data_IF_877460811347
#
_entry.id   IF_877460811347
#
_cell.length_a   1.000
_cell.length_b   1.000
_cell.length_c   1.000
_cell.angle_alpha   90.00
_cell.angle_beta   90.00
_cell.angle_gamma   90.00
#
_symmetry.space_group_name_H-M   'P 1'
#
loop_
_entity.id
_entity.type
_entity.pdbx_description
1 polymer ?
#
# COMPACT_ATOMS: atom_id res chain seq x y z
N UNK A 1 9.57 -13.33 54.75
CA UNK A 1 10.62 -12.20 54.70
C UNK A 1 11.29 -12.33 54.39
N UNK A 2 11.17 -12.44 53.11
CA UNK A 2 11.10 -11.42 52.21
C UNK A 2 12.34 -10.48 52.07
N UNK A 3 13.07 -10.07 51.04
CA UNK A 3 13.18 -9.13 50.15
C UNK A 3 13.80 -9.13 48.67
N UNK A 4 12.90 -9.64 47.91
CA UNK A 4 12.60 -9.48 46.52
C UNK A 4 13.10 -7.95 46.49
N UNK A 5 13.63 -7.47 45.91
CA UNK A 5 14.12 -5.81 45.50
C UNK A 5 13.92 -6.30 43.98
N UNK A 6 12.78 -6.37 43.63
CA UNK A 6 12.35 -6.16 42.21
C UNK A 6 12.78 -4.67 41.94
N UNK A 7 13.94 -4.39 41.11
CA UNK A 7 13.07 -3.10 40.39
C UNK A 7 12.48 -3.02 39.34
N UNK A 8 11.27 -2.32 40.11
CA UNK A 8 10.00 -2.57 38.51
C UNK A 8 10.78 -1.83 37.65
N UNK A 9 10.76 -1.40 36.15
CA UNK A 9 11.27 -1.16 35.22
C UNK A 9 10.61 0.28 35.35
N UNK A 10 11.17 1.48 35.70
CA UNK A 10 10.61 2.60 35.52
C UNK A 10 9.84 2.95 33.98
N UNK A 11 8.59 3.62 34.06
CA UNK A 11 7.74 3.35 32.70
C UNK A 11 8.20 5.18 32.17
N UNK A 12 9.01 4.90 30.98
CA UNK A 12 9.41 6.34 30.72
C UNK A 12 8.11 6.90 30.24
N UNK A 13 7.73 8.20 30.63
CA UNK A 13 6.75 8.56 29.76
C UNK A 13 7.26 9.76 28.72
N UNK A 14 7.16 9.62 27.48
CA UNK A 14 7.99 10.64 26.54
C UNK A 14 6.89 11.40 25.40
N UNK A 15 5.76 11.71 26.59
CA UNK A 15 4.63 12.75 25.85
C UNK A 15 4.97 14.10 25.36
N UNK A 16 5.68 14.57 26.68
CA UNK A 16 6.18 15.94 26.75
C UNK A 16 7.46 16.28 25.77
N UNK A 17 8.19 15.06 25.19
CA UNK A 17 9.46 15.64 24.52
C UNK A 17 9.30 16.44 23.37
N UNK A 18 10.80 16.47 23.11
CA UNK A 18 10.34 17.18 21.67
C UNK A 18 10.43 16.22 20.44
N UNK A 19 10.88 15.10 20.55
CA UNK A 19 10.47 13.74 19.76
C UNK A 19 8.98 13.55 19.57
N UNK A 20 8.09 14.04 20.19
CA UNK A 20 7.07 13.50 20.41
C UNK A 20 5.80 15.24 20.07
N UNK A 21 6.54 15.86 20.26
CA UNK A 21 6.20 16.98 19.50
C UNK A 21 6.14 17.18 18.00
N UNK A 22 7.22 16.61 17.52
CA UNK A 22 7.88 16.68 15.94
C UNK A 22 6.76 15.61 15.45
N UNK A 23 6.58 14.01 15.60
CA UNK A 23 6.01 13.60 15.61
C UNK A 23 4.24 14.37 15.41
N UNK A 24 4.17 14.89 16.48
CA UNK A 24 2.74 15.37 16.33
C UNK A 24 2.51 16.91 15.30
N UNK A 25 4.03 16.97 15.28
CA UNK A 25 3.61 18.50 13.72
C UNK A 25 4.17 16.98 12.57
N UNK A 26 4.26 16.15 12.40
CA UNK A 26 4.51 15.66 11.18
C UNK A 26 4.93 16.12 9.80
N UNK A 27 3.47 16.90 9.63
CA UNK A 27 3.14 18.11 8.64
C UNK A 27 4.33 18.94 8.05
N UNK A 28 4.61 19.47 9.04
CA UNK A 28 5.96 20.75 9.10
C UNK A 28 6.93 19.87 8.97
N UNK A 29 7.35 18.63 9.43
CA UNK A 29 8.59 18.18 9.04
C UNK A 29 8.92 17.25 7.60
N UNK A 30 7.57 16.71 6.99
CA UNK A 30 7.53 16.87 5.59
C UNK A 30 7.53 17.76 4.39
N UNK A 31 7.14 18.66 5.08
CA UNK A 31 7.53 20.21 4.09
C UNK A 31 8.85 20.64 4.33
N UNK A 32 9.68 20.20 5.53
CA UNK A 32 11.16 20.38 5.23
C UNK A 32 11.80 19.32 4.24
N UNK A 33 11.08 18.22 4.34
CA UNK A 33 11.47 16.64 4.25
C UNK A 33 11.96 16.88 2.80
N UNK A 34 11.07 17.40 1.73
CA UNK A 34 10.60 17.89 0.32
C UNK A 34 12.06 18.38 -0.20
N UNK A 35 12.39 19.73 0.51
CA UNK A 35 13.76 19.96 0.31
C UNK A 35 15.08 19.34 0.82
N UNK A 36 15.26 18.32 0.98
CA UNK A 36 16.12 17.78 1.86
C UNK A 36 16.37 16.38 0.85
N UNK A 37 17.74 16.00 0.26
CA UNK A 37 18.18 15.01 -0.29
C UNK A 37 18.45 13.85 0.66
N UNK A 38 17.15 13.13 1.75
CA UNK A 38 17.59 12.00 2.37
C UNK A 38 17.10 10.99 1.53
N UNK A 39 17.98 10.07 2.27
CA UNK A 39 17.30 8.29 1.85
C UNK A 39 16.15 7.99 2.81
N UNK A 40 16.02 8.53 3.47
CA UNK A 40 14.87 8.01 4.40
C UNK A 40 13.66 9.10 4.51
N UNK A 41 12.79 8.83 5.35
CA UNK A 41 12.28 10.26 5.73
C UNK A 41 12.70 10.91 6.89
N UNK A 42 12.76 12.27 6.62
CA UNK A 42 13.00 13.09 7.80
C UNK A 42 12.95 12.66 9.15
N UNK A 43 11.32 12.40 9.66
CA UNK A 43 11.22 11.96 10.28
C UNK A 43 11.73 10.43 11.44
N UNK A 44 12.25 9.33 10.42
CA UNK A 44 13.06 8.08 10.86
C UNK A 44 14.48 8.89 11.13
N UNK A 45 15.19 10.03 10.83
CA UNK A 45 16.17 10.71 10.97
C UNK A 45 16.22 11.19 12.80
N UNK A 46 15.00 11.80 13.06
CA UNK A 46 14.49 12.67 13.99
C UNK A 46 14.85 11.24 15.25
N UNK A 47 13.80 10.19 14.67
CA UNK A 47 13.49 9.26 15.97
C UNK A 47 14.71 8.24 15.79
N UNK A 48 15.35 7.98 14.94
CA UNK A 48 16.45 6.93 15.59
C UNK A 48 17.66 7.79 16.01
N UNK A 49 18.32 8.64 15.63
CA UNK A 49 19.03 9.28 15.64
C UNK A 49 18.86 9.93 17.37
N UNK A 50 17.59 9.84 17.90
CA UNK A 50 16.96 10.23 19.04
C UNK A 50 16.88 8.78 20.07
N UNK A 51 17.00 7.83 19.64
CA UNK A 51 16.61 6.63 20.15
C UNK A 51 18.26 6.19 20.41
N UNK A 52 18.86 6.27 19.58
CA UNK A 52 20.31 5.66 19.41
C UNK A 52 21.15 6.47 20.44
N UNK A 53 21.42 8.21 20.25
CA UNK A 53 22.24 8.68 21.05
C UNK A 53 21.82 9.06 22.39
N UNK A 54 20.19 8.48 23.17
CA UNK A 54 19.95 8.61 24.08
C UNK A 54 20.22 7.04 25.17
N UNK A 55 21.16 6.16 24.28
CA UNK A 55 20.61 4.75 24.41
C UNK A 55 19.44 3.87 24.76
N UNK A 56 18.44 4.51 24.03
CA UNK A 56 16.97 3.65 24.32
C UNK A 56 16.79 2.80 23.65
N UNK A 57 17.63 2.37 22.17
CA UNK A 57 17.40 1.19 21.94
C UNK A 57 16.94 -0.54 22.47
N UNK A 58 17.32 -0.35 23.63
CA UNK A 58 17.23 -1.95 24.05
C UNK A 58 15.49 -1.62 25.15
N UNK A 59 14.77 -0.23 24.97
CA UNK A 59 13.30 -0.60 25.13
C UNK A 59 12.28 -0.64 24.04
N UNK A 60 12.24 -1.84 24.08
CA UNK A 60 11.50 -1.94 23.10
C UNK A 60 9.84 -1.43 23.62
N UNK A 61 9.58 -1.62 24.85
CA UNK A 61 8.32 -0.49 25.01
C UNK A 61 8.48 0.75 24.88
N UNK A 62 10.03 1.70 24.76
CA UNK A 62 9.86 2.78 24.18
C UNK A 62 9.39 3.30 22.71
N UNK A 63 9.80 2.31 21.91
CA UNK A 63 9.96 2.12 20.82
C UNK A 63 8.61 1.68 20.14
N UNK A 64 8.13 0.95 21.21
CA UNK A 64 6.56 0.17 20.80
C UNK A 64 5.60 1.76 20.71
N UNK A 65 5.71 2.72 22.11
CA UNK A 65 4.94 3.94 22.49
C UNK A 65 5.20 4.64 21.06
N UNK A 66 6.71 5.30 20.81
CA UNK A 66 6.87 5.65 19.60
C UNK A 66 5.95 5.72 18.48
N UNK A 67 5.98 4.12 18.07
CA UNK A 67 4.94 3.59 16.86
C UNK A 67 3.49 3.79 17.08
N UNK A 68 2.99 3.43 18.44
CA UNK A 68 1.89 4.13 18.91
C UNK A 68 1.35 5.43 18.39
N UNK A 69 2.39 6.53 18.81
CA UNK A 69 2.48 7.96 18.40
C UNK A 69 1.70 7.92 17.19
N UNK A 70 2.83 7.26 16.34
CA UNK A 70 2.47 7.64 14.94
C UNK A 70 1.18 7.17 14.66
N UNK A 71 0.88 6.14 15.04
CA UNK A 71 -0.35 5.06 14.59
C UNK A 71 -1.43 5.48 14.79
N UNK A 72 -1.67 6.40 16.17
CA UNK A 72 -2.67 7.57 16.09
C UNK A 72 -2.89 8.62 14.56
N UNK A 73 -1.69 9.26 14.57
CA UNK A 73 -1.77 10.13 13.19
C UNK A 73 -1.92 9.16 11.60
N UNK A 74 -1.78 7.90 11.38
CA UNK A 74 -1.96 7.21 10.31
C UNK A 74 -3.64 6.88 10.65
N UNK A 75 -4.34 6.35 11.97
CA UNK A 75 -5.75 5.93 11.92
C UNK A 75 -6.90 7.27 11.67
N UNK A 76 -6.31 8.29 11.13
CA UNK A 76 -7.06 9.68 10.91
C UNK A 76 -8.07 9.75 9.91
N UNK A 77 -9.65 9.21 9.89
CA UNK A 77 -10.47 9.14 8.53
C UNK A 77 -10.07 10.13 7.65
N UNK A 78 -9.49 11.36 8.35
CA UNK A 78 -9.30 12.38 6.74
C UNK A 78 -7.75 12.73 6.24
N UNK A 79 -7.11 11.77 6.80
CA UNK A 79 -5.56 11.58 6.86
C UNK A 79 -5.53 11.72 5.31
N UNK A 80 -4.65 12.62 4.77
CA UNK A 80 -4.58 13.14 3.09
C UNK A 80 -3.40 11.62 2.62
N UNK A 81 -3.81 11.31 1.34
CA UNK A 81 -2.91 9.68 0.82
C UNK A 81 -1.63 10.03 0.70
N UNK A 82 -1.12 11.37 0.86
CA UNK A 82 0.78 11.51 0.84
C UNK A 82 0.80 11.61 2.36
N UNK A 83 0.37 12.49 3.02
CA UNK A 83 0.64 11.97 4.58
C UNK A 83 0.58 10.79 5.47
N UNK A 84 -0.08 10.04 4.91
CA UNK A 84 -0.39 8.07 4.85
C UNK A 84 0.97 7.37 4.43
N UNK A 85 0.68 7.99 3.19
CA UNK A 85 2.56 7.16 2.70
C UNK A 85 3.44 7.76 3.12
N UNK A 86 4.42 8.98 3.76
CA UNK A 86 4.82 8.74 4.37
C UNK A 86 5.20 8.58 6.18
N UNK A 87 3.93 8.43 6.48
CA UNK A 87 3.83 7.88 7.88
C UNK A 87 3.92 6.47 7.91
N UNK A 88 3.45 5.69 6.89
CA UNK A 88 3.70 4.51 6.64
C UNK A 88 5.14 3.74 6.00
N UNK A 89 6.13 5.09 5.32
CA UNK A 89 7.40 4.54 5.35
C UNK A 89 8.50 4.96 6.36
N UNK A 90 7.90 6.18 7.02
CA UNK A 90 8.63 6.54 8.20
C UNK A 90 8.68 4.57 9.56
N UNK A 91 7.23 4.23 9.58
CA UNK A 91 7.09 2.57 10.28
C UNK A 91 7.40 1.98 9.96
N UNK A 92 7.58 1.99 8.28
CA UNK A 92 8.39 0.52 7.69
C UNK A 92 10.11 0.70 7.89
N UNK A 93 10.78 2.24 8.21
CA UNK A 93 11.96 2.08 8.03
C UNK A 93 12.42 1.98 9.75
N UNK A 94 11.60 2.56 10.79
CA UNK A 94 11.34 2.24 12.37
C UNK A 94 11.95 0.67 12.30
N UNK A 95 10.87 0.07 11.89
CA UNK A 95 10.82 -1.49 11.88
C UNK A 95 12.20 -2.38 11.22
N UNK A 96 12.79 -1.48 9.88
CA UNK A 96 13.80 -2.16 9.65
C UNK A 96 15.36 -2.44 10.14
N UNK A 97 15.11 -0.69 10.67
CA UNK A 97 16.33 -0.33 11.81
C UNK A 97 16.34 -1.18 12.95
N UNK A 98 15.38 -1.13 13.12
CA UNK A 98 15.44 -1.77 15.05
C UNK A 98 15.29 -3.22 14.96
N UNK A 99 14.81 -4.42 13.58
CA UNK A 99 15.04 -5.74 13.41
C UNK A 99 16.81 -6.34 13.24
N UNK A 100 17.33 -4.87 12.19
CA UNK A 100 18.59 -4.97 11.58
C UNK A 100 19.79 -4.81 12.82
N UNK A 101 19.59 -4.23 13.61
CA UNK A 101 20.31 -3.52 14.59
C UNK A 101 20.86 -5.09 15.42
N UNK A 102 21.84 -5.23 15.72
CA UNK A 102 22.75 -6.22 16.32
C UNK A 102 22.83 -6.03 17.46
N UNK A 103 23.39 -4.81 17.80
CA UNK A 103 23.07 -4.55 19.23
C UNK A 103 22.30 -4.50 20.28
N UNK A 104 20.80 -4.58 19.88
CA UNK A 104 19.41 -4.70 20.40
C UNK A 104 19.07 -6.35 20.80
N UNK A 105 19.19 -6.53 22.22
CA UNK A 105 18.29 -7.67 22.76
C UNK A 105 17.57 -8.27 22.15
N UNK A 106 17.60 -9.48 21.63
CA UNK A 106 16.82 -10.43 21.02
C UNK A 106 15.00 -9.89 22.08
N UNK A 107 15.28 -10.18 23.60
CA UNK A 107 14.15 -9.86 24.29
C UNK A 107 13.27 -8.42 24.03
N UNK A 108 13.89 -7.28 23.41
CA UNK A 108 13.62 -6.33 23.00
C UNK A 108 12.86 -6.33 21.91
N UNK A 109 13.78 -7.05 21.10
CA UNK A 109 13.43 -7.52 19.24
C UNK A 109 12.02 -8.27 19.42
N UNK A 110 11.55 -8.93 20.54
CA UNK A 110 10.60 -10.33 20.55
C UNK A 110 9.01 -8.97 20.60
N UNK A 111 9.39 -8.10 21.83
CA UNK A 111 8.41 -7.26 22.51
C UNK A 111 7.72 -6.14 21.54
N UNK A 112 9.06 -5.46 20.24
CA UNK A 112 8.65 -4.60 19.25
C UNK A 112 8.49 -5.41 18.02
N UNK A 113 8.61 -6.93 17.80
CA UNK A 113 7.93 -7.36 16.88
C UNK A 113 6.53 -7.91 16.91
N UNK A 114 6.12 -7.90 18.12
CA UNK A 114 4.55 -7.97 18.33
C UNK A 114 3.69 -7.18 17.68
N UNK A 115 4.36 -5.63 18.48
CA UNK A 115 3.71 -4.40 17.46
C UNK A 115 3.76 -4.60 16.49
N UNK A 116 4.73 -4.93 15.88
CA UNK A 116 4.94 -4.33 14.29
C UNK A 116 4.37 -5.28 13.00
N UNK A 117 3.79 -6.45 13.83
CA UNK A 117 3.16 -7.47 12.65
C UNK A 117 2.20 -6.63 12.52
N UNK A 118 1.42 -6.33 13.63
CA UNK A 118 -0.25 -5.76 13.13
C UNK A 118 -0.38 -4.46 12.72
N UNK A 119 0.66 -3.83 12.85
CA UNK A 119 1.02 -2.23 12.79
C UNK A 119 0.61 -2.27 11.21
N UNK A 120 1.98 -3.24 11.06
CA UNK A 120 2.18 -3.07 9.05
C UNK A 120 1.04 -3.34 8.55
N UNK A 121 -0.08 -4.30 9.23
CA UNK A 121 -0.68 -4.81 8.70
C UNK A 121 -1.69 -3.99 8.50
N UNK A 122 -2.68 -3.32 9.48
CA UNK A 122 -2.59 -2.14 9.56
C UNK A 122 -2.65 -0.42 8.40
N UNK A 123 -1.22 -0.29 8.59
CA UNK A 123 -0.99 0.72 7.69
C UNK A 123 -1.58 0.15 5.77
N UNK A 124 -0.87 -1.01 5.66
CA UNK A 124 -1.12 -1.52 4.00
C UNK A 124 -3.02 -1.26 3.51
N UNK A 125 -3.62 -2.01 4.89
CA UNK A 125 -4.56 -1.85 4.53
C UNK A 125 -5.53 -0.47 4.09
N UNK A 126 -5.06 0.08 5.27
CA UNK A 126 -5.58 1.65 4.93
C UNK A 126 -4.92 2.21 4.08
N UNK A 127 -3.46 2.24 3.32
CA UNK A 127 -3.22 2.37 1.80
C UNK A 127 -4.09 2.03 0.47
N UNK A 128 -4.41 0.70 0.64
CA UNK A 128 -5.21 -0.22 -0.10
C UNK A 128 -6.31 0.66 -0.04
N UNK A 129 -6.63 1.20 0.88
CA UNK A 129 -8.69 1.29 0.84
C UNK A 129 -8.51 2.21 0.39
N UNK A 130 -7.75 3.22 0.62
CA UNK A 130 -7.69 4.87 0.08
C UNK A 130 -7.24 4.64 -1.60
N UNK A 131 -6.63 4.04 -1.83
CA UNK A 131 -5.85 3.91 -3.55
C UNK A 131 -7.21 3.14 -4.22
N UNK A 132 -8.13 2.28 -3.83
CA UNK A 132 -9.41 1.67 -4.09
C UNK A 132 -10.50 2.56 -3.98
N UNK A 133 -10.78 3.56 -3.08
CA UNK A 133 -11.10 4.67 -3.38
C UNK A 133 -11.21 5.35 -4.14
N UNK A 134 -10.25 6.37 -4.58
CA UNK A 134 -9.44 6.88 -5.66
C UNK A 134 -9.31 6.59 -6.88
N UNK A 135 -9.18 5.10 -7.26
CA UNK A 135 -9.34 3.94 -8.47
C UNK A 135 -10.59 3.67 -8.62
N UNK A 136 -11.66 3.74 -7.78
CA UNK A 136 -13.04 3.43 -8.43
C UNK A 136 -13.53 4.96 -8.91
N UNK A 137 -13.26 6.56 -8.16
CA UNK A 137 -13.60 7.32 -8.88
C UNK A 137 -13.44 7.44 -10.09
N UNK A 138 -11.65 7.51 -10.44
CA UNK A 138 -11.18 7.37 -12.08
C UNK A 138 -12.00 6.60 -12.50
N UNK A 139 -12.05 5.21 -12.17
CA UNK A 139 -12.01 4.15 -13.64
C UNK A 139 -14.13 4.05 -13.07
N UNK A 140 -14.86 5.21 -12.66
CA UNK A 140 -16.27 5.24 -13.27
C UNK A 140 -16.16 6.60 -13.99
N UNK A 141 -15.12 7.29 -13.54
CA UNK A 141 -15.32 8.52 -14.70
C UNK A 141 -14.62 7.85 -16.18
N UNK A 142 -13.76 7.35 -15.94
CA UNK A 142 -13.52 6.61 -17.34
C UNK A 142 -14.09 5.88 -18.08
N UNK A 143 -15.02 4.80 -17.20
CA UNK A 143 -15.99 3.91 -17.50
C UNK A 143 -17.46 4.51 -18.33
N UNK A 144 -17.90 5.69 -17.90
CA UNK A 144 -19.29 6.80 -18.33
C UNK A 144 -18.80 7.67 -19.24
N UNK A 145 -17.26 8.12 -19.44
CA UNK A 145 -16.32 8.87 -20.77
C UNK A 145 -15.64 7.78 -22.00
N UNK A 146 -15.31 7.21 -21.39
CA UNK A 146 -14.84 5.91 -22.51
C UNK A 146 -14.04 6.28 -23.51
N UNK A 147 -13.41 7.83 -24.11
CA UNK A 147 -12.60 8.50 -24.76
C UNK A 147 -11.35 8.54 -23.95
N UNK A 148 -11.07 9.14 -22.79
CA UNK A 148 -10.05 9.86 -22.26
C UNK A 148 -9.31 8.37 -21.21
N UNK A 149 -8.77 7.45 -21.89
CA UNK A 149 -7.72 7.24 -20.92
C UNK A 149 -7.06 7.48 -19.97
N UNK A 150 -6.46 8.83 -20.12
CA UNK A 150 -5.85 9.57 -19.36
C UNK A 150 -6.40 9.98 -18.06
N UNK A 151 -7.31 9.96 -17.85
CA UNK A 151 -8.09 10.03 -15.87
C UNK A 151 -7.46 8.87 -15.22
N UNK A 152 -7.39 7.67 -16.17
CA UNK A 152 -6.80 6.53 -15.49
C UNK A 152 -5.11 6.33 -15.20
N UNK A 153 -4.55 6.48 -16.55
CA UNK A 153 -3.75 6.66 -16.47
C UNK A 153 -2.42 8.12 -15.50
N UNK A 154 -2.73 9.42 -15.73
CA UNK A 154 -2.94 10.25 -14.67
C UNK A 154 -2.38 9.74 -13.55
N UNK A 155 -3.73 9.30 -13.02
CA UNK A 155 -3.73 8.59 -11.36
C UNK A 155 -2.64 7.35 -11.16
N UNK A 156 -2.20 6.30 -12.35
CA UNK A 156 -1.22 5.37 -11.82
C UNK A 156 -0.11 6.30 -11.93
N UNK A 157 0.36 7.29 -12.61
CA UNK A 157 1.73 8.04 -12.41
C UNK A 157 1.70 8.25 -11.14
N UNK A 158 0.44 8.90 -10.99
CA UNK A 158 0.56 10.09 -9.63
C UNK A 158 1.01 8.91 -8.17
N UNK A 159 -0.16 7.57 -8.38
CA UNK A 159 0.77 6.48 -7.27
C UNK A 159 1.59 6.01 -7.31
N UNK A 160 2.35 6.02 -8.40
CA UNK A 160 3.69 5.48 -8.56
C UNK A 160 4.71 6.39 -8.03
N UNK A 161 4.36 7.60 -8.93
CA UNK A 161 5.55 8.88 -8.11
C UNK A 161 5.82 9.52 -6.67
N UNK A 162 3.92 8.73 -5.84
CA UNK A 162 3.98 8.90 -4.31
C UNK A 162 4.53 7.52 -3.52
N UNK A 163 4.64 7.07 -4.82
CA UNK A 163 5.66 6.05 -3.51
C UNK A 163 6.93 5.65 -3.47
N UNK A 164 7.54 6.56 -4.76
CA UNK A 164 9.19 6.63 -4.91
C UNK A 164 9.24 7.80 -4.07
N UNK A 165 8.27 9.27 -4.00
CA UNK A 165 8.24 10.29 -3.44
C UNK A 165 8.32 9.87 -2.42
N UNK A 166 7.94 9.30 -1.04
CA UNK A 166 7.65 8.99 0.22
C UNK A 166 9.18 7.71 0.50
N UNK A 167 10.16 7.55 0.14
CA UNK A 167 10.97 6.95 0.66
C UNK A 167 11.03 5.78 1.23
N UNK A 168 9.87 5.06 0.88
CA UNK A 168 10.46 3.63 1.47
C UNK A 168 11.42 2.61 1.28
N UNK A 169 11.89 1.54 2.46
CA UNK A 169 13.01 0.81 1.83
C UNK A 169 12.55 0.38 0.62
N UNK A 170 13.55 0.12 -0.18
CA UNK A 170 13.67 -0.35 -1.61
C UNK A 170 12.54 -1.56 -2.02
N UNK A 171 13.00 -2.61 -1.15
CA UNK A 171 12.23 -3.99 -1.10
C UNK A 171 11.08 -4.10 -0.80
N UNK A 172 10.27 -2.96 0.52
CA UNK A 172 9.25 -2.66 0.91
C UNK A 172 8.33 -1.84 -0.37
N UNK A 173 9.08 -0.88 -1.04
CA UNK A 173 8.52 -0.18 -2.22
C UNK A 173 8.66 -0.80 -3.10
N UNK A 174 8.94 -1.72 -3.68
CA UNK A 174 8.76 -3.01 -4.55
C UNK A 174 7.19 -3.64 -4.45
N UNK A 175 7.01 -4.45 -3.35
CA UNK A 175 5.85 -5.05 -2.93
C UNK A 175 4.84 -4.37 -2.60
N UNK A 176 4.74 -3.36 -2.35
CA UNK A 176 3.81 -2.09 -1.87
C UNK A 176 3.31 -1.59 -3.51
N UNK A 177 4.21 -1.15 -4.86
CA UNK A 177 3.85 -1.09 -6.21
C UNK A 177 3.20 -2.03 -6.49
N UNK A 178 3.82 -3.33 -6.42
CA UNK A 178 3.36 -4.79 -7.31
C UNK A 178 1.76 -4.99 -6.41
N UNK A 179 1.57 -4.71 -5.17
CA UNK A 179 -0.34 -4.59 -3.95
C UNK A 179 -0.83 -3.47 -5.03
N UNK A 180 -0.79 -2.71 -4.80
CA UNK A 180 -1.21 -1.46 -5.55
C UNK A 180 -1.66 -1.40 -6.97
N UNK A 181 -0.38 -1.87 -7.60
CA UNK A 181 -1.02 -2.47 -9.21
C UNK A 181 -1.99 -3.19 -9.61
N UNK A 182 -1.72 -4.61 -8.08
CA UNK A 182 -2.80 -5.65 -8.54
C UNK A 182 -4.29 -5.08 -7.99
N UNK A 183 -4.41 -4.19 -6.79
CA UNK A 183 -5.41 -3.54 -6.91
C UNK A 183 -6.02 -2.61 -7.79
N UNK A 184 -5.70 -2.19 -8.62
CA UNK A 184 -5.59 -1.23 -9.36
C UNK A 184 -6.56 -2.04 -10.65
N UNK A 185 -5.71 -3.52 -11.21
CA UNK A 185 -5.99 -4.67 -12.02
C UNK A 185 -7.77 -5.07 -11.76
N UNK A 186 -7.63 -5.49 -10.33
CA UNK A 186 -8.83 -6.34 -10.20
C UNK A 186 -10.17 -5.19 -9.90
N UNK A 187 -9.53 -3.76 -9.27
CA UNK A 187 -10.88 -2.76 -9.36
C UNK A 187 -10.97 -2.56 -10.35
N UNK A 188 -10.31 -2.43 -11.50
CA UNK A 188 -10.67 -2.03 -12.98
C UNK A 188 -11.76 -3.15 -13.36
N UNK A 189 -11.08 -4.44 -13.70
CA UNK A 189 -12.02 -5.68 -13.95
C UNK A 189 -13.28 -5.68 -13.11
N UNK A 190 -13.48 -5.02 -11.75
CA UNK A 190 -14.49 -5.35 -11.06
C UNK A 190 -15.62 -4.28 -11.29
N UNK A 191 -14.97 -2.83 -11.94
CA UNK A 191 -16.44 -1.96 -12.15
C UNK A 191 -16.73 -1.95 -14.04
N UNK A 192 -15.52 -2.40 -14.44
CA UNK A 192 -15.54 -2.79 -15.79
C UNK A 192 -17.12 -4.05 -15.73
N UNK A 193 -16.92 -5.02 -14.81
CA UNK A 193 -17.84 -6.44 -15.31
C UNK A 193 -19.20 -5.99 -14.59
N UNK A 194 -19.04 -4.42 -13.82
CA UNK A 194 -20.44 -3.98 -12.90
C UNK A 194 -21.45 -3.05 -14.15
N UNK A 195 -20.55 -2.53 -15.14
CA UNK A 195 -21.27 -1.72 -15.32
C UNK A 195 -22.43 -1.66 -16.52
N UNK A 196 -23.58 -1.03 -16.67
CA UNK A 196 -24.16 -0.81 -17.08
C UNK A 196 -23.76 -0.04 -18.88
N UNK A 197 -22.48 0.46 -18.38
CA UNK A 197 -22.11 1.42 -19.81
C UNK A 197 -21.33 0.71 -20.94
N UNK A 198 -21.46 -0.44 -20.55
CA UNK A 198 -20.54 -1.41 -21.82
C UNK A 198 -20.86 -2.01 -22.53
N UNK A 199 -20.10 -1.44 -24.19
CA UNK A 199 -20.46 -1.95 -25.50
C UNK A 199 -19.26 -2.31 -26.11
N UNK A 200 -19.17 -2.56 -27.55
CA UNK A 200 -18.40 -3.68 -28.04
C UNK A 200 -16.98 -2.45 -28.21
N UNK A 201 -17.76 -1.05 -27.97
CA UNK A 201 -16.58 -0.28 -28.27
C UNK A 201 -15.62 -0.16 -26.40
N UNK A 202 -16.13 -0.20 -25.46
CA UNK A 202 -15.73 -0.41 -24.32
C UNK A 202 -14.27 -1.20 -24.65
N UNK A 203 -14.66 -2.39 -25.04
CA UNK A 203 -13.57 -3.57 -25.17
C UNK A 203 -12.65 -3.11 -26.02
N UNK A 204 -12.37 -2.02 -26.96
CA UNK A 204 -11.65 -1.41 -27.81
C UNK A 204 -10.71 -0.89 -27.18
N UNK A 205 -11.64 -0.08 -26.13
CA UNK A 205 -10.98 1.48 -25.09
C UNK A 205 -10.25 0.94 -24.17
N UNK A 206 -10.72 -0.23 -23.79
CA UNK A 206 -10.25 -1.36 -22.45
C UNK A 206 -8.88 -1.62 -22.57
N UNK A 207 -8.51 -2.00 -24.00
CA UNK A 207 -7.53 -2.70 -24.64
C UNK A 207 -6.60 -1.30 -24.52
N UNK A 208 -6.73 -0.35 -25.42
CA UNK A 208 -5.63 0.58 -25.24
C UNK A 208 -5.32 0.88 -23.33
N UNK A 209 -6.23 1.15 -22.94
CA UNK A 209 -5.90 1.27 -21.08
C UNK A 209 -5.18 0.19 -20.97
N UNK A 210 -5.54 -0.39 -20.66
CA UNK A 210 -4.52 -1.78 -20.31
C UNK A 210 -3.29 -2.03 -20.57
N UNK A 211 -2.97 -1.68 -21.93
CA UNK A 211 -1.64 -1.47 -22.41
C UNK A 211 -0.82 -0.26 -22.27
N UNK A 212 -1.74 1.11 -21.79
CA UNK A 212 -0.93 1.82 -21.10
C UNK A 212 -0.69 1.46 -19.67
N UNK A 213 -1.62 1.21 -18.79
CA UNK A 213 -1.23 0.88 -17.59
C UNK A 213 -0.06 -0.92 -17.62
N UNK A 214 0.19 -1.33 -18.38
CA UNK A 214 1.19 -2.34 -19.02
C UNK A 214 2.31 -1.25 -18.95
N UNK A 215 2.48 -0.42 -19.86
CA UNK A 215 3.33 0.39 -20.03
C UNK A 215 4.18 1.09 -18.32
N UNK A 216 3.53 1.92 -18.06
CA UNK A 216 3.17 2.98 -17.02
C UNK A 216 4.10 1.92 -15.37
N UNK A 217 3.55 0.67 -15.56
CA UNK A 217 4.31 -0.54 -14.59
C UNK A 217 5.50 -0.99 -14.86
N UNK A 218 5.85 -1.34 -16.28
CA UNK A 218 6.82 -1.78 -16.64
C UNK A 218 7.85 -0.95 -16.30
N UNK A 219 7.68 0.04 -16.79
CA UNK A 219 8.28 1.93 -17.17
C UNK A 219 8.72 1.89 -15.15
N UNK A 220 8.29 1.40 -14.66
CA UNK A 220 8.61 1.24 -13.10
C UNK A 220 9.38 0.02 -12.47
N UNK A 221 9.55 -0.74 -13.33
CA UNK A 221 10.42 -2.42 -12.92
C UNK A 221 9.43 -2.64 -12.74
N UNK A 222 7.81 -2.89 -12.52
CA UNK A 222 7.09 -3.97 -12.00
C UNK A 222 6.50 -4.60 -12.96
N UNK A 223 6.26 -6.10 -13.03
CA UNK A 223 5.68 -6.96 -13.30
C UNK A 223 4.17 -7.22 -12.94
N UNK A 224 3.44 -7.11 -13.95
CA UNK A 224 1.92 -6.90 -13.95
C UNK A 224 1.38 -7.84 -14.34
N UNK A 225 0.16 -8.73 -13.74
CA UNK A 225 -0.44 -9.99 -14.11
C UNK A 225 -1.92 -9.07 -14.49
N UNK A 226 -2.19 -8.86 -15.87
CA UNK A 226 -3.12 -7.79 -16.40
C UNK A 226 -4.23 -8.72 -17.21
N UNK A 227 -3.60 -10.54 -17.29
CA UNK A 227 -4.79 -11.08 -17.66
C UNK A 227 -5.73 -11.05 -17.65
N UNK A 228 -6.63 -10.98 -16.45
CA UNK A 228 -7.83 -10.89 -16.28
C UNK A 228 -8.42 -9.28 -17.31
N UNK A 229 -8.11 -8.17 -17.63
CA UNK A 229 -8.87 -7.73 -18.10
C UNK A 229 -7.95 -7.67 -19.26
N UNK A 230 -7.05 -8.00 -19.71
CA UNK A 230 -7.08 -8.90 -21.24
C UNK A 230 -7.94 -9.55 -22.16
N UNK A 231 -8.48 -10.41 -21.25
CA UNK A 231 -9.37 -11.24 -21.50
C UNK A 231 -10.92 -10.27 -21.41
N UNK A 232 -11.11 -9.89 -20.44
CA UNK A 232 -12.52 -9.12 -20.20
C UNK A 232 -12.57 -8.23 -21.87
N UNK A 233 -11.69 -7.37 -22.24
CA UNK A 233 -11.41 -6.70 -22.97
C UNK A 233 -11.44 -7.48 -24.46
N UNK A 234 -11.00 -8.98 -24.70
CA UNK A 234 -10.87 -9.87 -25.86
C UNK A 234 -13.03 -10.63 -25.75
N UNK A 235 -13.60 -10.62 -24.75
CA UNK A 235 -14.82 -10.94 -24.30
C UNK A 235 -15.88 -9.73 -24.86
N UNK A 236 -15.57 -8.65 -24.58
CA UNK A 236 -16.34 -7.51 -25.26
C UNK A 236 -16.47 -7.56 -26.79
N UNK A 237 -15.47 -7.48 -27.32
CA UNK A 237 -14.60 -7.52 -28.75
C UNK A 237 -15.47 -8.92 -29.57
N UNK A 238 -15.43 -9.77 -28.83
CA UNK A 238 -15.87 -11.12 -29.60
C UNK A 238 -16.98 -10.74 -30.42
N UNK A 239 -16.57 -11.64 -31.85
CA UNK A 239 -18.00 -11.21 -32.86
C UNK A 239 -18.69 -12.27 -32.83
N UNK A 240 -18.65 -13.27 -32.15
CA UNK A 240 -19.45 -14.93 -31.39
C UNK A 240 -19.53 -15.30 -30.38
N UNK A 241 -19.76 -14.64 -29.69
CA UNK A 241 -20.15 -14.60 -28.16
C UNK A 241 -20.97 -15.58 -27.78
N UNK A 242 -21.30 -16.52 -28.34
CA UNK A 242 -21.97 -17.79 -28.27
C UNK A 242 -20.84 -18.99 -28.17
N UNK A 243 -19.58 -18.67 -28.30
CA UNK A 243 -18.85 -19.75 -28.44
C UNK A 243 -18.52 -20.09 -27.04
N UNK A 244 -18.53 -18.79 -26.00
CA UNK A 244 -18.13 -18.92 -24.43
C UNK A 244 -18.92 -20.07 -24.02
N UNK A 245 -20.22 -20.64 -24.43
CA UNK A 245 -20.94 -21.87 -23.80
C UNK A 245 -20.10 -23.41 -23.66
N UNK A 246 -19.05 -23.32 -24.63
CA UNK A 246 -18.27 -24.37 -24.60
C UNK A 246 -16.91 -24.00 -24.33
N UNK A 247 -16.13 -22.99 -24.74
CA UNK A 247 -14.88 -22.79 -24.86
C UNK A 247 -14.33 -21.84 -23.25
N UNK A 248 -15.07 -21.19 -22.86
CA UNK A 248 -14.78 -20.21 -21.45
C UNK A 248 -13.45 -20.17 -20.78
N UNK A 249 -13.55 -21.60 -20.60
CA UNK A 249 -12.28 -22.11 -19.52
C UNK A 249 -10.73 -21.65 -20.45
N UNK A 250 -11.18 -21.90 -22.04
CA UNK A 250 -9.98 -21.80 -22.90
C UNK A 250 -9.78 -20.39 -22.96
N UNK A 251 -10.98 -19.59 -23.30
CA UNK A 251 -10.74 -18.61 -23.64
C UNK A 251 -10.56 -17.25 -22.90
N UNK A 252 -11.18 -17.16 -21.54
CA UNK A 252 -10.76 -16.62 -20.30
C UNK A 252 -10.76 -17.55 -19.09
N UNK A 253 -9.37 -17.98 -18.74
CA UNK A 253 -9.32 -18.58 -18.00
C UNK A 253 -9.37 -17.95 -16.50
N UNK A 254 -8.84 -16.34 -16.31
CA UNK A 254 -8.64 -15.98 -15.25
C UNK A 254 -9.75 -14.74 -15.05
N UNK A 255 -11.00 -15.38 -15.90
CA UNK A 255 -12.36 -14.27 -15.74
C UNK A 255 -13.02 -14.85 -14.52
N UNK A 256 -13.30 -14.14 -13.11
CA UNK A 256 -13.83 -15.20 -12.75
C UNK A 256 -15.79 -14.89 -12.90
N UNK A 257 -15.93 -15.88 -13.13
CA UNK A 257 -17.94 -16.53 -13.76
C UNK A 257 -18.93 -15.27 -13.17
N UNK A 258 -19.00 -14.88 -11.91
CA UNK A 258 -19.87 -13.95 -11.88
C UNK A 258 -19.59 -13.06 -12.36
N UNK A 259 -18.11 -12.08 -13.03
CA UNK A 259 -17.93 -11.31 -13.95
C UNK A 259 -18.16 -11.56 -15.23
N UNK A 260 -17.54 -12.61 -15.76
CA UNK A 260 -18.20 -13.27 -17.01
C UNK A 260 -19.60 -12.68 -17.50
N UNK A 261 -20.58 -13.64 -16.09
CA UNK A 261 -22.06 -13.83 -16.37
C UNK A 261 -22.52 -12.11 -16.32
N UNK A 262 -22.14 -11.18 -15.34
CA UNK A 262 -22.52 -9.62 -15.82
C UNK A 262 -22.38 -9.23 -17.07
N UNK A 263 -20.64 -8.99 -17.21
CA UNK A 263 -20.62 -8.79 -18.72
C UNK A 263 -21.82 -9.21 -19.86
N UNK A 264 -21.68 -10.51 -19.84
CA UNK A 264 -22.24 -11.17 -20.77
C UNK A 264 -23.89 -10.71 -20.83
N UNK A 265 -24.59 -10.86 -19.54
CA UNK A 265 -26.04 -10.03 -19.28
C UNK A 265 -26.19 -8.67 -19.98
N UNK A 266 -25.43 -7.89 -19.59
CA UNK A 266 -25.15 -6.07 -19.84
C UNK A 266 -25.53 -6.32 -21.19
N UNK A 267 -24.32 -7.14 -21.69
CA UNK A 267 -24.56 -6.40 -23.30
C UNK A 267 -25.64 -7.52 -23.95
N UNK A 268 -26.62 -8.54 -23.36
CA UNK A 268 -27.73 -8.77 -24.11
C UNK A 268 -28.75 -8.04 -23.88
N UNK A 269 -28.66 -7.33 -22.90
CA UNK A 269 -29.85 -5.91 -22.59
C UNK A 269 -29.64 -5.00 -23.31
N UNK A 270 -28.59 -4.95 -23.92
CA UNK A 270 -28.63 -3.76 -24.89
C UNK A 270 -28.80 -4.18 -26.16
N UNK A 271 -28.46 -5.21 -26.78
CA UNK A 271 -28.45 -5.54 -28.11
C UNK A 271 -28.95 -7.55 -27.72
N UNK A 272 -30.19 -7.79 -27.79
CA UNK A 272 -30.86 -8.98 -27.48
C UNK A 272 -30.36 -9.73 -28.81
N UNK A 273 -29.82 -9.46 -29.79
CA UNK A 273 -29.19 -10.40 -30.56
C UNK A 273 -27.86 -10.65 -30.59
N UNK A 274 -27.29 -10.60 -29.92
CA UNK A 274 -25.71 -10.33 -28.99
C UNK A 274 -24.87 -11.67 -28.85
N UNK A 275 -26.00 -12.70 -27.99
CA UNK A 275 -25.85 -13.73 -27.30
C UNK A 275 -27.31 -14.42 -27.24
N UNK A 276 -27.21 -15.70 -27.13
CA UNK A 276 -28.19 -16.79 -26.42
C UNK A 276 -28.17 -16.69 -24.93
N UNK A 277 -29.67 -16.69 -24.52
CA UNK A 277 -30.00 -16.68 -22.77
C UNK A 277 -29.30 -18.42 -22.60
N UNK A 278 -29.28 -19.15 -23.27
CA UNK A 278 -28.72 -20.76 -22.95
C UNK A 278 -27.15 -20.50 -22.83
N UNK A 279 -26.55 -19.24 -23.07
CA UNK A 279 -24.99 -19.27 -23.08
C UNK A 279 -25.26 -18.92 -21.59
N UNK A 280 -25.53 -18.22 -21.24
CA UNK A 280 -25.25 -17.09 -19.46
C UNK A 280 -25.66 -18.64 -18.86
N UNK A 281 -27.06 -19.01 -19.23
CA UNK A 281 -27.53 -19.85 -18.20
C UNK A 281 -26.61 -20.98 -17.93
N UNK A 282 -25.75 -21.16 -19.29
CA UNK A 282 -24.94 -22.56 -18.84
C UNK A 282 -23.38 -22.46 -18.67
N UNK A 283 -22.67 -20.90 -18.68
CA UNK A 283 -21.69 -20.59 -18.11
C UNK A 283 -21.95 -20.49 -16.42
N UNK A 284 -23.30 -19.84 -15.92
CA UNK A 284 -24.13 -19.36 -14.61
C UNK A 284 -23.84 -21.15 -13.88
N UNK A 285 -24.28 -22.07 -14.32
CA UNK A 285 -24.03 -23.17 -13.79
C UNK A 285 -23.22 -24.06 -13.64
N UNK A 286 -21.86 -23.52 -13.98
CA UNK A 286 -20.47 -24.06 -13.63
C UNK A 286 -20.27 -23.55 -12.60
N UNK A 287 -20.11 -24.90 -11.57
CA UNK A 287 -19.32 -24.70 -10.40
C UNK A 287 -17.96 -24.46 -9.87
N UNK A 288 -17.32 -23.95 -11.38
CA UNK A 288 -15.57 -23.77 -10.63
C UNK A 288 -15.69 -22.02 -10.04
N UNK A 289 -15.74 -22.44 -8.99
CA UNK A 289 -15.18 -20.89 -8.21
C UNK A 289 -13.34 -20.69 -8.92
N UNK A 290 -14.06 -19.50 -9.08
CA UNK A 290 -12.93 -18.65 -9.74
C UNK A 290 -12.19 -17.80 -8.22
N UNK A 291 -10.79 -18.27 -7.69
CA UNK A 291 -10.41 -17.75 -6.70
C UNK A 291 -10.29 -15.90 -6.49
N UNK A 292 -11.55 -15.34 -6.91
CA UNK A 292 -11.18 -14.06 -6.34
C UNK A 292 -10.26 -13.81 -4.84
N UNK A 293 -10.63 -14.67 -4.19
CA UNK A 293 -10.28 -14.74 -2.77
C UNK A 293 -8.57 -14.71 -2.62
N UNK A 294 -7.93 -15.22 -3.91
CA UNK A 294 -6.26 -15.83 -4.17
C UNK A 294 -5.37 -14.26 -4.63
N UNK A 295 -5.92 -13.46 -5.14
CA UNK A 295 -5.72 -11.69 -5.11
C UNK A 295 -5.55 -10.44 -3.93
N UNK A 296 -6.27 -11.42 -2.39
CA UNK A 296 -6.18 -10.61 -1.52
C UNK A 296 -4.94 -10.06 -1.41
N UNK A 297 -4.72 -9.48 -0.98
CA UNK A 297 -2.89 -8.77 -0.69
C UNK A 297 -2.56 -9.78 0.97
N UNK A 298 -1.21 -9.91 0.36
CA UNK A 298 -0.41 -11.17 1.07
C UNK A 298 0.56 -10.46 2.05
N UNK A 299 -0.30 -9.36 3.03
CA UNK A 299 0.10 -8.71 3.87
C UNK A 299 1.56 -9.73 4.87
N UNK A 300 1.70 -11.00 4.21
CA UNK A 300 3.18 -11.84 4.99
C UNK A 300 4.52 -11.58 4.01
N UNK A 301 3.98 -11.14 2.53
CA UNK A 301 5.28 -10.67 2.26
C UNK A 301 5.58 -9.31 2.24
N UNK A 302 5.01 -8.28 2.20
CA UNK A 302 5.18 -6.90 3.07
C UNK A 302 5.68 -7.27 4.18
N UNK A 303 5.23 -7.83 5.26
CA UNK A 303 6.20 -8.00 6.63
C UNK A 303 8.09 -8.55 6.06
N UNK A 304 7.50 -10.32 5.37
CA UNK A 304 9.25 -10.54 4.81
C UNK A 304 9.98 -9.50 4.60
N UNK A 305 9.22 -8.49 3.67
CA UNK A 305 9.95 -7.83 2.75
C UNK A 305 11.35 -6.58 3.95
N UNK A 306 10.33 -6.67 5.34
CA UNK A 306 10.93 -5.76 6.29
C UNK A 306 11.99 -5.87 6.97
N UNK A 307 12.36 -7.42 6.62
CA UNK A 307 13.43 -8.08 7.30
C UNK A 307 15.27 -8.53 6.23
N UNK A 308 14.97 -7.54 5.39
CA UNK A 308 16.65 -7.56 4.38
C UNK A 308 17.27 -6.63 4.74
N UNK A 309 18.81 -7.74 4.91
CA UNK A 309 19.81 -6.32 5.51
C UNK A 309 19.81 -5.31 4.52
N UNK A 310 20.56 -4.10 5.35
CA UNK A 310 20.45 -2.59 4.81
C UNK A 310 22.10 -2.19 5.51
N UNK A 311 22.71 -1.73 4.22
CA UNK A 311 23.85 -0.62 4.45
C UNK A 311 23.21 0.72 4.09
N UNK A 312 22.94 1.61 4.99
CA UNK A 312 22.83 3.17 4.82
C UNK A 312 23.35 4.15 5.97
N UNK A 313 23.29 5.11 5.63
CA UNK A 313 23.86 6.16 6.59
C UNK A 313 23.11 7.09 6.62
N UNK A 314 22.83 7.34 7.86
CA UNK A 314 21.94 8.16 8.85
C UNK A 314 22.36 9.73 8.97
N UNK A 315 21.59 10.70 9.17
CA UNK A 315 22.42 11.74 10.02
C UNK A 315 22.69 11.70 11.26
N UNK A 316 23.70 12.18 11.43
CA UNK A 316 24.32 12.64 12.81
C UNK A 316 23.56 13.32 13.69
N UNK A 317 23.71 13.71 14.98
CA UNK A 317 22.91 14.82 15.86
C UNK A 317 22.89 15.88 15.28
N UNK A 318 24.52 16.41 15.26
CA UNK A 318 24.88 18.01 15.03
C UNK A 318 24.07 18.24 13.82
N UNK A 319 23.93 17.75 12.42
CA UNK A 319 23.06 17.72 11.32
C UNK A 319 21.62 18.41 11.85
N UNK A 320 21.11 17.60 12.41
CA UNK A 320 19.82 17.69 12.80
C UNK A 320 19.55 18.58 13.66
N UNK A 321 20.15 18.82 14.39
CA UNK A 321 20.04 20.22 15.64
C UNK A 321 20.57 20.94 14.72
N UNK A 322 21.13 21.22 13.66
CA UNK A 322 21.36 22.65 12.49
C UNK A 322 19.75 22.93 11.78
N UNK A 323 19.43 21.81 11.30
CA UNK A 323 17.53 22.09 10.40
C UNK A 323 17.38 22.40 11.76
N UNK A 324 16.90 22.19 13.05
CA UNK A 324 15.84 22.44 13.94
C UNK A 324 16.23 23.41 14.82
N UNK A 325 17.34 24.55 14.51
CA UNK A 325 17.99 25.18 15.25
C UNK A 325 18.11 24.96 16.89
N UNK A 326 18.75 23.60 17.35
CA UNK A 326 19.07 23.27 18.31
C UNK A 326 18.03 23.05 19.44
N UNK A 327 17.02 21.77 18.66
CA UNK A 327 16.34 21.35 19.87
C UNK A 327 17.20 20.32 20.23
N UNK A 328 16.64 20.13 22.04
CA UNK A 328 17.42 19.22 22.60
C UNK A 328 16.05 18.12 22.83
N UNK A 329 16.15 17.33 21.68
CA UNK A 329 15.31 16.12 21.54
C UNK A 329 15.00 15.37 22.86
N UNK A 330 16.16 14.77 23.48
CA UNK A 330 16.32 14.67 24.64
C UNK A 330 17.99 15.19 24.87
N UNK A 331 17.68 15.61 26.82
CA UNK A 331 19.08 16.30 26.85
C UNK A 331 20.05 15.04 27.76
N UNK A 332 20.67 14.98 27.32
CA UNK A 332 22.15 14.25 27.85
C UNK A 332 21.81 14.10 29.72
N UNK A 333 21.42 15.17 30.54
CA UNK A 333 21.36 15.39 31.48
C UNK A 333 19.65 15.43 31.73
N UNK A 334 18.97 15.02 31.89
CA UNK A 334 17.47 15.42 31.81
C UNK A 334 17.12 13.96 32.24
N UNK A 335 16.92 13.59 33.58
CA UNK A 335 16.35 12.83 34.33
C UNK A 335 15.96 11.88 34.01
N UNK A 336 16.84 10.56 33.67
CA UNK A 336 16.46 9.64 34.31
C UNK A 336 15.95 9.32 35.85
N UNK A 337 15.02 9.68 36.28
CA UNK A 337 13.91 9.42 37.29
C UNK A 337 13.16 8.25 37.93
#
# INVERSE_FOLDING_TARGET
>A
MDRQGGIEPQTIDLKGSELFKDINSYDVIILLDENLNLTCPLLVEIVWTTVVNNHITQRGDVMSQILDEIELRFEDELIQFKQLMYLTSTISWIMLLYNNNNTISQHAKDIFAEKCSGLSCRCVKQILGQIHKLTQNSINAWVLSQECTKIVIDFVDKIITCVYSSKYPKMFSTVLIESIATSIVLSLAEEVSKSDYLEVETGLYLNILVQQIESAFTNAHITLDISILKEISSVLILKNKDVLATDYQVVCPHIPIQFLVNILTTLKQKDESSLSTTTIATISKSSVMSNLDTLCFDTKKVYKALFFPLVFDLMNLDELKTIFKDRSYLNPNGLFL
#
